data_IF_333107333610
#
_entry.id   IF_333107333610
#
_cell.length_a   1.000
_cell.length_b   1.000
_cell.length_c   1.000
_cell.angle_alpha   90.00
_cell.angle_beta   90.00
_cell.angle_gamma   90.00
#
_symmetry.space_group_name_H-M   'P 1'
#
loop_
_entity.id
_entity.type
_entity.pdbx_description
1 polymer ?
#
# COMPACT_ATOMS: atom_id res chain seq x y z
N UNK A 1 -5.04 34.58 -15.91
CA UNK A 1 -4.89 33.84 -14.76
C UNK A 1 -3.32 33.52 -14.15
N UNK A 2 -2.83 33.96 -12.98
CA UNK A 2 -1.91 33.15 -12.91
C UNK A 2 -1.84 31.62 -12.07
N UNK A 3 -1.11 31.01 -13.21
CA UNK A 3 -1.60 29.57 -12.28
C UNK A 3 -1.34 29.16 -10.99
N UNK A 4 -2.51 28.82 -10.32
CA UNK A 4 -2.60 28.10 -9.53
C UNK A 4 -1.18 27.30 -8.65
N UNK A 5 -0.60 27.37 -7.57
CA UNK A 5 0.15 25.89 -6.95
C UNK A 5 -0.88 24.76 -6.92
N UNK A 6 -0.02 23.89 -7.16
CA UNK A 6 -0.99 22.57 -6.73
C UNK A 6 -0.15 21.71 -5.50
N UNK A 7 -1.55 21.30 -4.80
CA UNK A 7 -1.07 20.48 -3.58
C UNK A 7 -1.61 18.96 -3.37
N UNK A 8 -1.06 18.20 -3.39
CA UNK A 8 -0.80 16.48 -3.25
C UNK A 8 -0.89 16.39 -2.03
N UNK A 9 -1.95 15.54 -1.57
CA UNK A 9 -2.05 15.16 -0.42
C UNK A 9 -2.93 14.09 -0.12
N UNK A 10 -2.43 12.72 0.58
CA UNK A 10 -3.32 11.37 0.75
C UNK A 10 -2.85 10.93 1.96
N UNK A 11 -4.08 10.37 2.93
CA UNK A 11 -3.91 9.31 3.94
C UNK A 11 -3.31 7.98 3.82
N UNK A 12 -2.90 7.61 4.88
CA UNK A 12 -3.17 5.84 4.70
C UNK A 12 -4.48 5.30 4.57
N UNK A 13 -4.32 3.94 2.99
CA UNK A 13 -5.93 3.91 2.81
C UNK A 13 -5.77 2.61 3.73
N UNK A 14 -7.14 2.72 4.20
CA UNK A 14 -7.39 1.68 5.35
C UNK A 14 -8.05 0.51 5.12
N UNK A 15 -7.25 -0.97 5.57
CA UNK A 15 -7.45 -2.27 5.32
C UNK A 15 -8.44 -2.84 5.65
N UNK A 16 -9.38 -3.25 4.83
CA UNK A 16 -10.60 -4.05 4.85
C UNK A 16 -11.03 -4.54 5.82
N UNK A 17 -10.08 -5.19 6.59
CA UNK A 17 -10.32 -6.36 7.72
C UNK A 17 -11.15 -6.29 8.76
N UNK A 18 -11.75 -4.80 8.83
CA UNK A 18 -12.32 -4.82 10.27
C UNK A 18 -12.91 -3.18 10.02
N UNK A 19 -13.41 -2.52 11.05
CA UNK A 19 -14.62 -1.43 10.87
C UNK A 19 -13.19 -0.27 11.40
N UNK A 20 -12.86 0.73 11.06
CA UNK A 20 -12.22 1.53 11.29
C UNK A 20 -12.58 2.26 12.74
N UNK A 21 -11.00 2.71 13.71
CA UNK A 21 -11.23 2.77 15.33
C UNK A 21 -10.92 4.48 14.93
N UNK A 22 -11.04 5.13 15.57
CA UNK A 22 -10.40 6.45 16.14
C UNK A 22 -9.65 6.95 15.63
N UNK A 23 -8.27 6.22 15.49
CA UNK A 23 -6.84 6.34 15.06
C UNK A 23 -7.13 6.52 13.31
N UNK A 24 -7.78 5.67 12.65
CA UNK A 24 -8.53 6.05 10.88
C UNK A 24 -9.24 7.63 10.86
N UNK A 25 -10.00 7.71 11.81
CA UNK A 25 -10.76 8.48 11.82
C UNK A 25 -9.54 10.38 11.78
N UNK A 26 -8.98 10.06 13.21
CA UNK A 26 -8.11 11.04 13.43
C UNK A 26 -7.18 11.68 12.39
N UNK A 27 -6.63 10.17 11.52
CA UNK A 27 -5.52 10.67 10.56
C UNK A 27 -6.35 11.52 9.40
N UNK A 28 -7.78 11.14 9.15
CA UNK A 28 -8.75 11.64 7.88
C UNK A 28 -8.71 13.24 8.28
N UNK A 29 -9.09 13.22 9.49
CA UNK A 29 -9.81 14.59 9.62
C UNK A 29 -8.38 15.87 9.98
N UNK A 30 -7.04 15.43 10.46
CA UNK A 30 -5.94 15.80 10.52
C UNK A 30 -5.51 16.44 8.78
N UNK A 31 -5.70 15.47 7.90
CA UNK A 31 -5.35 15.47 6.92
C UNK A 31 -6.20 16.53 5.86
N UNK A 32 -7.86 16.35 6.17
CA UNK A 32 -8.81 17.31 5.97
C UNK A 32 -8.60 18.59 6.44
N UNK A 33 -8.50 18.62 7.60
CA UNK A 33 -7.88 20.34 8.18
C UNK A 33 -6.53 21.01 7.38
N UNK A 34 -5.70 20.71 6.88
CA UNK A 34 -4.93 20.71 6.00
C UNK A 34 -4.91 21.06 4.70
N UNK A 35 -5.96 20.10 4.12
CA UNK A 35 -6.07 20.19 2.51
C UNK A 35 -7.27 21.69 2.59
N UNK A 36 -8.24 22.19 3.53
CA UNK A 36 -8.73 22.91 3.64
C UNK A 36 -8.61 24.41 3.99
N UNK A 37 -7.03 24.66 4.82
CA UNK A 37 -6.54 25.22 5.09
C UNK A 37 -5.63 25.96 3.44
N UNK A 38 -4.68 25.04 3.05
CA UNK A 38 -4.23 24.97 1.80
C UNK A 38 -5.37 25.83 0.77
N UNK A 39 -6.67 25.17 0.38
CA UNK A 39 -7.75 25.47 -0.16
C UNK A 39 -8.02 26.98 -0.13
N UNK A 40 -8.24 27.64 1.58
CA UNK A 40 -8.10 28.64 1.91
C UNK A 40 -6.83 29.44 0.93
N UNK A 41 -5.81 28.90 1.27
CA UNK A 41 -4.77 29.79 0.87
C UNK A 41 -4.49 30.01 -1.09
N UNK A 42 -5.73 29.43 -2.04
CA UNK A 42 -5.43 29.65 -3.14
C UNK A 42 -5.05 28.86 -3.87
N UNK A 43 -4.67 27.38 -3.46
CA UNK A 43 -3.86 26.29 -3.61
C UNK A 43 -4.66 25.71 -4.92
N UNK A 44 -4.60 25.15 -5.62
CA UNK A 44 -5.34 23.80 -6.65
C UNK A 44 -4.79 22.28 -5.69
N UNK A 45 -5.97 22.24 -4.72
CA UNK A 45 -5.47 20.96 -3.91
C UNK A 45 -6.63 19.89 -4.69
N UNK A 46 -5.78 18.64 -4.71
CA UNK A 46 -6.45 17.32 -4.21
C UNK A 46 -5.99 16.71 -3.51
N UNK A 47 -6.96 15.69 -2.93
CA UNK A 47 -6.93 15.23 -1.71
C UNK A 47 -7.77 13.81 -2.02
N UNK A 48 -6.75 12.85 -1.70
CA UNK A 48 -7.03 11.34 -2.01
C UNK A 48 -6.61 10.53 -0.34
N UNK A 49 -7.71 9.92 -0.38
CA UNK A 49 -8.04 8.72 0.89
C UNK A 49 -8.75 7.62 0.03
N UNK A 50 -9.07 6.43 0.81
CA UNK A 50 -10.00 5.41 0.28
C UNK A 50 -9.12 3.77 1.44
N UNK A 51 -9.31 2.62 0.62
CA UNK A 51 -9.41 1.69 0.94
C UNK A 51 -8.29 1.08 0.56
N UNK A 52 -7.75 -0.12 1.33
CA UNK A 52 -7.13 -1.62 1.01
C UNK A 52 -7.57 -2.66 0.90
N UNK A 53 -8.10 -3.58 -0.01
CA UNK A 53 -9.12 -4.75 0.13
C UNK A 53 -8.11 -5.90 -0.63
N UNK A 54 -7.79 -6.52 -0.87
CA UNK A 54 -6.82 -7.31 -1.25
C UNK A 54 -6.02 -8.55 -0.13
N UNK A 55 -6.23 -9.84 -0.34
CA UNK A 55 -5.44 -10.12 0.40
C UNK A 55 -5.58 -11.17 1.15
N UNK A 56 -5.25 -12.24 1.53
CA UNK A 56 -5.62 -13.55 2.15
C UNK A 56 -6.78 -13.60 3.28
N UNK A 57 -6.04 -12.83 4.11
CA UNK A 57 -7.10 -12.37 5.54
C UNK A 57 -8.57 -11.70 5.09
N UNK A 58 -8.47 -11.04 4.37
CA UNK A 58 -9.89 -10.88 3.16
C UNK A 58 -10.52 -11.83 2.80
N UNK A 59 -9.89 -13.02 2.07
CA UNK A 59 -10.46 -13.71 1.84
C UNK A 59 -11.05 -14.96 2.56
N UNK A 60 -10.39 -14.87 3.54
CA UNK A 60 -10.50 -16.25 4.87
C UNK A 60 -11.88 -15.20 5.51
N UNK A 61 -11.67 -14.06 5.74
CA UNK A 61 -12.73 -13.49 6.35
C UNK A 61 -14.60 -13.63 5.61
N UNK A 62 -13.92 -13.31 4.20
CA UNK A 62 -15.17 -13.95 3.69
C UNK A 62 -15.75 -15.11 3.69
N UNK A 63 -14.99 -16.02 3.47
CA UNK A 63 -15.34 -17.14 3.56
C UNK A 63 -16.22 -17.88 5.08
N UNK A 64 -15.11 -16.88 6.00
CA UNK A 64 -16.06 -17.42 7.61
C UNK A 64 -17.11 -16.71 8.06
N UNK A 65 -17.54 -15.69 6.76
CA UNK A 65 -18.71 -14.78 6.31
C UNK A 65 -20.17 -15.58 5.60
N UNK A 66 -19.43 -16.57 4.84
CA UNK A 66 -20.36 -17.23 3.78
C UNK A 66 -20.28 -16.47 2.55
N UNK A 67 -19.87 -15.52 2.39
CA UNK A 67 -20.19 -14.40 1.20
C UNK A 67 -18.41 -14.33 0.59
N UNK A 68 -19.06 -13.43 -0.60
CA UNK A 68 -17.59 -13.13 -2.05
C UNK A 68 -16.86 -12.43 -1.11
N UNK A 69 -15.17 -12.32 -1.27
CA UNK A 69 -14.44 -11.36 -0.63
C UNK A 69 -14.95 -9.86 -1.37
N UNK A 70 -15.29 -9.83 -3.18
CA UNK A 70 -16.02 -8.61 -3.37
C UNK A 70 -16.91 -7.82 -2.52
N UNK A 71 -17.65 -8.58 -2.32
CA UNK A 71 -19.48 -8.36 -1.16
C UNK A 71 -18.70 -8.23 0.26
N UNK A 72 -17.68 -8.30 0.38
CA UNK A 72 -17.18 -8.13 2.02
C UNK A 72 -16.77 -6.89 2.29
N UNK A 73 -15.70 -6.49 0.96
CA UNK A 73 -14.92 -5.38 0.84
C UNK A 73 -15.93 -4.22 0.92
N UNK A 74 -17.59 -4.36 -0.38
CA UNK A 74 -17.99 -3.52 -0.48
C UNK A 74 -18.35 -2.90 0.79
N UNK A 75 -19.31 -4.01 1.24
CA UNK A 75 -19.91 -3.89 3.10
C UNK A 75 -18.82 -2.31 3.57
N UNK A 76 -18.03 -3.39 4.08
CA UNK A 76 -16.76 -2.52 5.05
C UNK A 76 -16.24 -1.43 3.91
N UNK A 77 -15.80 -1.40 2.94
CA UNK A 77 -15.40 -0.01 2.76
C UNK A 77 -16.32 1.13 1.96
N UNK A 78 -17.71 0.56 2.08
CA UNK A 78 -18.99 1.64 2.41
C UNK A 78 -19.80 2.26 4.01
N UNK A 79 -19.11 1.32 5.00
CA UNK A 79 -18.98 1.37 6.01
C UNK A 79 -18.02 2.87 6.47
N UNK A 80 -16.72 2.46 5.85
CA UNK A 80 -15.41 3.39 6.13
C UNK A 80 -16.11 4.89 5.14
N UNK A 81 -16.51 4.74 3.87
CA UNK A 81 -16.49 5.73 3.41
C UNK A 81 -17.48 6.70 4.17
N UNK A 82 -18.78 5.77 4.77
CA UNK A 82 -20.04 6.44 5.58
C UNK A 82 -19.15 7.31 6.55
N UNK A 83 -18.19 7.05 7.60
CA UNK A 83 -17.75 7.23 8.65
C UNK A 83 -17.04 8.82 8.17
N UNK A 84 -16.07 8.73 7.16
CA UNK A 84 -15.40 9.77 6.15
C UNK A 84 -16.20 10.85 6.07
N UNK A 85 -17.14 10.17 5.80
CA UNK A 85 -18.67 11.42 5.01
C UNK A 85 -19.37 12.05 6.65
N UNK A 86 -19.28 11.71 7.14
CA UNK A 86 -20.01 11.89 8.66
C UNK A 86 -19.03 12.98 9.61
N UNK A 87 -17.77 12.79 8.94
CA UNK A 87 -16.70 13.31 9.74
C UNK A 87 -16.28 14.91 8.30
N UNK A 88 -17.39 14.83 7.49
CA UNK A 88 -17.25 15.99 6.80
C UNK A 88 -16.12 16.27 6.20
N UNK A 89 -15.33 14.97 5.89
CA UNK A 89 -14.20 15.19 5.16
C UNK A 89 -14.11 15.05 3.82
N UNK A 90 -13.33 16.36 3.01
CA UNK A 90 -13.13 17.05 1.64
C UNK A 90 -12.50 16.22 0.80
N UNK A 91 -12.31 14.86 0.93
CA UNK A 91 -11.41 14.43 -0.23
C UNK A 91 -12.33 14.29 -1.61
N UNK A 92 -11.55 14.33 -2.70
CA UNK A 92 -11.82 14.67 -3.87
C UNK A 92 -11.64 13.49 -4.65
N UNK A 93 -10.92 12.10 -3.80
CA UNK A 93 -10.80 10.42 -4.83
C UNK A 93 -10.46 10.01 -3.25
N UNK A 94 -11.56 9.03 -3.22
CA UNK A 94 -12.00 7.47 -2.19
C UNK A 94 -11.46 6.68 -3.32
N UNK A 95 -10.12 6.21 -3.34
CA UNK A 95 -9.86 5.47 -4.14
C UNK A 95 -10.18 3.74 -3.16
N UNK A 96 -10.35 2.65 -4.42
CA UNK A 96 -10.37 1.63 -3.48
C UNK A 96 -9.39 0.48 -4.28
N UNK A 97 -8.58 -0.29 -3.90
CA UNK A 97 -7.45 -1.28 -4.47
C UNK A 97 -8.15 -2.44 -5.77
N UNK A 98 -9.80 -2.41 -5.48
CA UNK A 98 -10.67 -3.04 -6.10
C UNK A 98 -10.94 -2.08 -7.20
N UNK A 99 -10.72 -0.82 -7.75
CA UNK A 99 -11.00 0.31 -8.48
C UNK A 99 -10.57 -0.62 -9.75
N UNK A 100 -11.24 -0.87 -10.60
CA UNK A 100 -10.57 -0.98 -12.13
C UNK A 100 -9.77 -0.70 -12.70
N UNK A 101 -9.57 1.19 -12.94
CA UNK A 101 -8.83 2.05 -13.19
C UNK A 101 -7.40 1.42 -12.22
N UNK A 102 -7.21 1.25 -10.94
CA UNK A 102 -6.44 1.29 -10.36
C UNK A 102 -6.01 -0.48 -10.12
N UNK A 103 -6.49 -1.48 -10.57
CA UNK A 103 -6.28 -2.68 -11.02
C UNK A 103 -5.29 -3.02 -12.27
N UNK A 104 -5.68 -2.30 -13.11
CA UNK A 104 -4.89 -2.25 -14.63
C UNK A 104 -3.70 -1.18 -14.36
N UNK A 105 -4.12 -0.08 -13.55
CA UNK A 105 -2.59 0.38 -13.35
C UNK A 105 -1.17 0.06 -12.97
N UNK A 106 -2.08 -0.76 -11.50
CA UNK A 106 -0.74 -1.58 -10.73
C UNK A 106 -0.48 -2.61 -11.90
N UNK A 107 -1.06 -3.60 -13.01
CA UNK A 107 -0.63 -4.18 -13.63
C UNK A 107 0.64 -4.13 -14.89
N UNK A 108 0.20 -2.88 -15.75
CA UNK A 108 1.03 -2.22 -15.88
C UNK A 108 2.79 -1.75 -15.05
N UNK A 109 2.09 -1.44 -13.95
CA UNK A 109 3.39 -0.73 -13.14
C UNK A 109 4.45 -2.06 -13.13
N UNK A 110 3.36 -3.19 -12.83
CA UNK A 110 4.18 -4.70 -12.41
C UNK A 110 4.95 -5.39 -13.54
N UNK A 111 4.36 -5.04 -15.00
CA UNK A 111 5.02 -5.28 -15.59
C UNK A 111 6.40 -4.77 -16.74
N UNK A 112 6.38 -3.42 -15.85
CA UNK A 112 7.05 -2.50 -16.43
C UNK A 112 8.37 -2.51 -15.80
N UNK A 113 7.99 -2.97 -14.19
CA UNK A 113 9.16 -3.54 -13.45
C UNK A 113 9.88 -4.58 -14.06
N UNK A 114 8.93 -5.54 -14.36
CA UNK A 114 9.84 -6.94 -14.42
C UNK A 114 10.70 -6.81 -15.78
N UNK A 115 9.90 -6.15 -17.15
CA UNK A 115 10.56 -5.97 -18.48
C UNK A 115 12.16 -5.08 -18.24
N UNK A 116 11.60 -4.27 -17.03
CA UNK A 116 13.10 -3.22 -17.04
C UNK A 116 14.27 -4.23 -16.13
N UNK A 117 14.02 -5.60 -15.57
CA UNK A 117 14.21 -6.54 -14.91
C UNK A 117 14.78 -6.20 -13.66
N UNK A 118 13.72 -5.54 -13.11
CA UNK A 118 13.69 -4.88 -11.24
C UNK A 118 13.00 -5.80 -10.63
N UNK A 119 12.07 -7.04 -11.59
CA UNK A 119 11.29 -7.87 -10.36
C UNK A 119 11.67 -9.11 -11.42
N UNK A 120 11.91 -9.79 -10.75
CA UNK A 120 12.56 -11.58 -10.72
C UNK A 120 11.62 -12.38 -10.39
N UNK A 121 11.68 -13.45 -10.77
CA UNK A 121 10.96 -14.84 -10.20
C UNK A 121 12.24 -15.64 -9.28
N UNK A 122 11.28 -16.00 -8.42
CA UNK A 122 11.74 -16.83 -7.63
C UNK A 122 11.67 -17.71 -6.48
N UNK A 123 11.96 -17.98 -5.44
CA UNK A 123 11.46 -18.76 -4.23
C UNK A 123 11.20 -18.32 -2.80
N UNK A 124 10.12 -17.69 -2.37
CA UNK A 124 10.40 -17.34 -0.86
C UNK A 124 10.23 -18.86 -0.01
N UNK A 125 11.62 -19.17 0.66
CA UNK A 125 11.43 -19.83 1.53
C UNK A 125 10.59 -19.09 3.30
N UNK A 126 10.44 -19.53 4.37
CA UNK A 126 10.04 -18.87 5.27
C UNK A 126 8.84 -19.38 6.05
N UNK A 127 8.92 -18.81 7.67
CA UNK A 127 8.00 -18.88 8.65
C UNK A 127 6.89 -18.09 8.27
N UNK A 128 5.84 -18.46 8.06
CA UNK A 128 4.45 -17.90 7.62
C UNK A 128 3.50 -17.53 8.52
N UNK A 129 3.23 -16.32 8.89
CA UNK A 129 1.75 -15.94 10.03
C UNK A 129 1.08 -15.34 8.81
N UNK A 130 0.33 -16.44 8.83
CA UNK A 130 -1.45 -15.57 8.32
C UNK A 130 -1.56 -14.69 8.38
N UNK A 131 -2.24 -14.19 9.85
CA UNK A 131 -2.88 -13.54 10.45
C UNK A 131 -2.38 -12.00 9.97
N UNK A 132 -0.78 -11.92 9.89
CA UNK A 132 -0.21 -10.73 9.80
C UNK A 132 0.21 -10.73 8.10
N UNK A 133 0.12 -11.45 7.77
CA UNK A 133 0.10 -11.76 6.01
C UNK A 133 1.95 -11.62 5.97
N UNK A 134 2.88 -12.24 6.62
CA UNK A 134 4.02 -11.66 6.82
C UNK A 134 4.73 -13.10 6.99
N UNK A 135 5.52 -13.18 5.65
CA UNK A 135 7.03 -14.01 6.49
C UNK A 135 7.90 -14.00 7.62
N UNK A 136 8.44 -14.67 8.17
CA UNK A 136 9.70 -14.78 8.53
C UNK A 136 11.05 -15.41 8.52
N UNK A 137 12.20 -14.91 9.19
CA UNK A 137 13.10 -16.17 9.30
C UNK A 137 12.93 -17.35 10.41
N UNK A 138 13.50 -18.17 10.66
CA UNK A 138 13.42 -18.88 11.94
C UNK A 138 14.04 -18.10 12.58
N UNK A 139 14.91 -17.49 12.90
CA UNK A 139 15.59 -16.51 13.67
C UNK A 139 15.03 -15.06 14.05
N UNK A 140 13.75 -15.13 13.03
CA UNK A 140 12.83 -13.56 13.55
C UNK A 140 11.73 -13.79 14.74
N UNK A 141 11.63 -15.38 14.49
CA UNK A 141 10.47 -15.87 15.63
C UNK A 141 10.94 -15.77 16.96
N UNK A 142 9.93 -15.26 17.88
CA UNK A 142 9.96 -15.25 19.25
C UNK A 142 9.32 -16.31 19.94
N UNK A 143 10.15 -17.41 20.36
CA UNK A 143 9.83 -18.54 21.29
C UNK A 143 8.83 -19.48 19.95
N UNK A 144 9.07 -19.46 18.42
CA UNK A 144 8.78 -20.16 17.71
C UNK A 144 7.50 -19.98 16.87
N UNK A 145 6.87 -17.94 17.81
CA UNK A 145 5.86 -17.51 17.09
C UNK A 145 5.91 -15.99 16.09
N UNK A 146 5.05 -15.80 15.79
CA UNK A 146 5.50 -14.35 15.05
C UNK A 146 6.03 -13.14 15.98
N UNK A 147 6.60 -12.54 16.22
CA UNK A 147 7.21 -10.98 16.60
C UNK A 147 6.29 -10.13 16.80
N UNK A 148 5.61 -10.13 15.75
CA UNK A 148 4.30 -8.67 15.45
C UNK A 148 2.99 -9.48 16.58
N UNK A 149 2.31 -10.76 16.54
CA UNK A 149 1.40 -10.85 16.91
C UNK A 149 1.19 -12.00 18.07
N UNK A 150 2.32 -12.71 18.05
CA UNK A 150 2.49 -13.96 19.07
C UNK A 150 2.00 -15.44 18.89
N UNK A 151 1.34 -15.31 17.46
CA UNK A 151 0.65 -16.32 16.35
C UNK A 151 1.62 -17.31 16.23
N UNK A 152 1.34 -18.59 16.56
CA UNK A 152 2.22 -19.70 15.48
C UNK A 152 2.55 -19.01 14.18
N UNK A 153 3.66 -19.69 13.82
CA UNK A 153 4.04 -19.28 12.34
C UNK A 153 4.39 -20.92 11.65
N UNK A 154 3.82 -21.28 10.25
CA UNK A 154 3.64 -22.45 9.87
C UNK A 154 5.16 -22.27 8.74
N UNK A 155 6.05 -23.43 8.62
CA UNK A 155 7.29 -23.35 7.41
C UNK A 155 6.14 -23.04 5.81
N UNK A 156 6.01 -22.50 4.99
CA UNK A 156 5.88 -22.46 4.04
C UNK A 156 6.52 -21.81 2.78
N UNK A 157 6.73 -22.70 1.60
CA UNK A 157 7.35 -22.55 0.22
C UNK A 157 6.69 -22.44 -0.85
N UNK A 158 6.83 -21.09 -1.60
CA UNK A 158 6.12 -20.60 -2.28
C UNK A 158 6.89 -19.84 -3.76
N UNK A 159 6.53 -20.05 -5.16
CA UNK A 159 7.14 -19.62 -6.07
C UNK A 159 6.28 -17.76 -5.79
N UNK A 160 7.48 -16.74 -6.17
CA UNK A 160 7.05 -15.90 -6.16
C UNK A 160 7.51 -14.54 -7.30
N UNK A 161 7.42 -13.29 -7.28
CA UNK A 161 8.19 -12.60 -7.92
C UNK A 161 8.75 -11.69 -6.86
N UNK A 162 9.97 -11.08 -6.89
CA UNK A 162 10.40 -10.24 -5.88
C UNK A 162 11.17 -8.62 -6.90
N UNK A 163 10.92 -7.74 -6.13
CA UNK A 163 11.13 -6.79 -6.77
C UNK A 163 12.71 -6.59 -6.17
N UNK A 164 13.44 -6.07 -6.91
CA UNK A 164 15.29 -5.56 -5.83
C UNK A 164 15.40 -4.32 -5.65
N UNK A 165 14.27 -4.24 -4.35
CA UNK A 165 14.47 -2.81 -3.88
C UNK A 165 16.10 -2.53 -3.14
N UNK A 166 17.07 -3.40 -3.10
CA UNK A 166 18.72 -3.57 -2.68
C UNK A 166 19.08 -2.69 -3.78
N UNK A 167 18.87 -2.66 -4.74
CA UNK A 167 19.12 -2.16 -6.25
C UNK A 167 18.62 -0.46 -6.00
N UNK A 168 17.95 -0.40 -5.13
CA UNK A 168 17.70 1.62 -4.94
C UNK A 168 17.87 2.27 -3.60
N UNK A 169 18.93 1.24 -2.96
CA UNK A 169 19.09 1.74 -1.52
C UNK A 169 20.18 2.91 -1.58
N UNK A 170 20.94 2.98 -2.57
CA UNK A 170 22.11 3.97 -2.03
C UNK A 170 21.04 5.45 -3.36
N UNK A 171 20.43 5.04 -4.05
CA UNK A 171 19.83 6.16 -4.50
C UNK A 171 18.84 6.89 -3.77
N UNK A 172 18.24 6.01 -2.62
CA UNK A 172 17.03 6.51 -1.60
C UNK A 172 18.03 7.18 -0.62
N UNK A 173 19.21 6.34 0.26
CA UNK A 173 19.90 7.31 0.48
C UNK A 173 20.94 8.90 0.39
N UNK A 174 21.01 8.95 -1.17
CA UNK A 174 21.38 10.08 -1.30
C UNK A 174 19.88 11.52 -1.68
N UNK A 175 19.03 10.61 -2.31
CA UNK A 175 17.84 11.69 -2.41
C UNK A 175 17.34 12.00 -1.09
N UNK A 176 17.02 11.06 0.38
CA UNK A 176 16.28 11.65 1.66
C UNK A 176 17.93 12.35 2.41
N UNK A 177 19.36 12.40 1.98
CA UNK A 177 20.15 13.21 2.47
C UNK A 177 20.16 14.22 1.90
N UNK A 178 20.44 14.90 0.71
CA UNK A 178 19.82 15.79 -0.96
C UNK A 178 18.59 16.75 -0.02
N UNK A 179 17.45 16.20 -0.15
CA UNK A 179 15.80 16.64 0.13
C UNK A 179 15.56 16.60 1.55
N UNK A 180 16.18 17.43 2.63
CA UNK A 180 15.95 17.10 3.90
C UNK A 180 14.26 17.22 4.29
N UNK A 181 13.30 17.97 3.64
CA UNK A 181 12.03 18.37 3.58
C UNK A 181 11.55 16.72 3.26
N UNK A 182 11.89 16.01 2.45
CA UNK A 182 11.01 14.32 2.06
C UNK A 182 10.64 13.47 3.34
N UNK A 183 11.32 13.53 4.34
CA UNK A 183 10.88 12.71 5.42
C UNK A 183 10.83 13.83 6.90
N UNK A 184 9.70 13.61 7.27
CA UNK A 184 9.34 14.40 7.87
C UNK A 184 8.72 13.77 9.42
N UNK A 185 9.01 14.14 10.81
CA UNK A 185 10.04 14.62 11.13
C UNK A 185 11.07 14.22 11.02
N UNK A 186 12.50 14.95 11.37
CA UNK A 186 13.75 14.06 11.39
C UNK A 186 13.96 12.91 12.32
N UNK A 187 13.10 12.60 13.38
CA UNK A 187 12.98 11.15 14.07
C UNK A 187 12.71 10.16 13.26
N UNK A 188 12.11 10.36 12.38
CA UNK A 188 11.35 9.45 11.61
C UNK A 188 12.23 9.09 10.25
N UNK A 189 12.99 10.16 9.66
CA UNK A 189 13.78 9.60 9.03
C UNK A 189 15.42 9.28 9.33
N UNK A 190 15.17 9.80 10.65
CA UNK A 190 16.44 8.74 11.51
C UNK A 190 16.27 7.57 11.81
N UNK A 191 15.23 7.29 11.86
CA UNK A 191 14.80 5.80 12.05
C UNK A 191 14.15 5.01 10.45
N UNK A 192 14.17 6.03 9.89
CA UNK A 192 14.54 4.85 8.30
C UNK A 192 15.58 5.15 7.97
N UNK A 193 16.57 6.13 7.98
CA UNK A 193 18.03 5.50 7.56
C UNK A 193 18.53 4.52 8.71
N UNK A 194 18.49 4.43 9.68
CA UNK A 194 18.87 3.70 10.71
C UNK A 194 18.63 1.95 10.58
N UNK A 195 17.44 1.98 10.72
CA UNK A 195 16.84 0.69 10.83
C UNK A 195 16.81 -0.30 9.61
N UNK A 196 16.70 0.44 8.23
CA UNK A 196 16.06 0.03 7.36
C UNK A 196 17.26 0.43 6.06
N UNK A 197 17.49 1.47 5.74
CA UNK A 197 18.70 1.63 4.60
C UNK A 197 20.16 1.67 4.73
N UNK A 198 20.31 2.32 5.83
CA UNK A 198 22.25 2.05 6.38
C UNK A 198 22.41 0.58 6.34
N UNK A 199 21.41 -0.19 7.24
CA UNK A 199 22.11 -1.54 7.11
C UNK A 199 21.87 -2.40 5.48
N UNK A 200 20.77 -1.92 4.42
CA UNK A 200 20.81 -2.49 3.17
C UNK A 200 19.20 -3.39 3.12
N UNK A 201 18.50 -2.72 1.92
CA UNK A 201 17.50 -3.09 1.78
C UNK A 201 17.26 -4.39 1.09
N UNK A 202 16.50 -5.18 1.97
CA UNK A 202 16.48 -7.01 1.30
C UNK A 202 15.46 -7.03 0.07
N UNK A 203 15.21 -7.72 -1.15
CA UNK A 203 14.64 -7.52 -2.08
C UNK A 203 13.33 -7.97 -1.39
N UNK A 204 11.90 -7.39 -1.76
CA UNK A 204 10.50 -7.57 -1.87
C UNK A 204 9.77 -8.68 -2.54
N UNK A 205 9.35 -9.54 -1.79
CA UNK A 205 8.29 -10.24 -2.37
C UNK A 205 7.41 -9.33 -2.71
N UNK A 206 6.45 -8.87 -4.05
CA UNK A 206 5.68 -8.81 -4.81
C UNK A 206 4.38 -9.63 -5.32
N UNK A 207 4.47 -10.85 -5.32
CA UNK A 207 3.31 -11.39 -5.95
C UNK A 207 2.69 -12.63 -4.72
N UNK A 208 2.07 -13.42 -5.18
CA UNK A 208 1.66 -14.53 -4.00
C UNK A 208 0.96 -15.76 -4.91
N UNK A 209 0.73 -17.17 -4.75
CA UNK A 209 0.45 -18.04 -5.40
C UNK A 209 -0.83 -18.47 -4.26
N UNK A 210 -0.46 -18.03 -3.03
CA UNK A 210 -1.20 -18.97 -1.77
C UNK A 210 -2.29 -18.70 -1.27
N UNK A 211 -2.84 -17.89 -2.45
CA UNK A 211 -4.15 -17.19 -2.04
C UNK A 211 -5.09 -16.25 -3.64
N UNK A 212 -6.14 -16.21 -3.55
CA UNK A 212 -6.71 -15.76 -4.81
C UNK A 212 -7.16 -14.49 -5.07
N UNK A 213 -7.42 -13.61 -3.90
CA UNK A 213 -8.24 -12.58 -4.06
C UNK A 213 -7.62 -11.19 -3.58
N UNK A 214 -6.75 -10.86 -4.84
CA UNK A 214 -6.20 -9.65 -5.26
C UNK A 214 -6.50 -9.13 -6.82
N UNK A 215 -5.00 -8.75 -7.62
CA UNK A 215 -4.67 -8.35 -8.43
C UNK A 215 -3.98 -9.71 -9.54
N UNK A 216 -4.74 -9.83 -10.43
CA UNK A 216 -3.77 -10.90 -11.32
C UNK A 216 -2.75 -10.45 -11.92
N UNK A 217 -1.25 -11.16 -11.59
CA UNK A 217 -0.32 -11.02 -13.01
C UNK A 217 -0.85 -11.19 -14.18
N UNK A 218 -0.53 -9.81 -15.26
CA UNK A 218 -1.05 -10.26 -16.57
C UNK A 218 -0.58 -11.45 -17.32
N UNK A 219 0.80 -11.42 -17.28
CA UNK A 219 1.62 -12.29 -17.62
C UNK A 219 1.80 -14.14 -17.06
N UNK A 220 1.17 -13.72 -15.64
CA UNK A 220 1.24 -15.17 -15.01
C UNK A 220 0.14 -14.87 -14.33
N UNK A 221 -0.96 -15.47 -14.68
CA UNK A 221 -1.99 -15.22 -13.45
C UNK A 221 -2.69 -16.38 -12.32
N UNK A 222 -1.39 -17.30 -12.64
CA UNK A 222 -1.10 -18.07 -11.06
C UNK A 222 -0.67 -17.27 -10.02
N UNK A 223 -0.34 -16.08 -10.24
CA UNK A 223 0.07 -15.35 -9.29
C UNK A 223 -0.65 -14.34 -9.36
N UNK A 224 -1.04 -13.56 -7.48
CA UNK A 224 -1.79 -12.30 -7.10
C UNK A 224 -0.38 -11.56 -6.91
N UNK A 225 -0.80 -9.77 -7.41
CA UNK A 225 0.08 -8.92 -6.66
C UNK A 225 0.26 -8.62 -5.29
N UNK A 226 1.24 -8.53 -4.71
CA UNK A 226 1.51 -9.09 -3.48
C UNK A 226 0.96 -7.38 -2.75
N UNK A 227 0.36 -7.15 -1.61
CA UNK A 227 0.09 -5.88 -1.09
C UNK A 227 1.03 -4.70 -1.03
N UNK A 228 2.69 -4.77 -1.10
CA UNK A 228 3.44 -3.81 -1.05
C UNK A 228 3.34 -3.07 -2.27
N UNK A 229 3.16 -3.88 -3.24
CA UNK A 229 3.23 -2.82 -4.86
C UNK A 229 1.79 -2.44 -5.46
N UNK A 230 0.70 -3.76 -4.98
CA UNK A 230 -0.97 -3.04 -4.40
C UNK A 230 -1.20 -1.74 -4.47
N UNK A 231 -1.47 -1.68 -2.82
CA UNK A 231 -1.83 -0.92 -2.27
C UNK A 231 -0.79 0.97 -2.12
N UNK A 232 0.38 -0.02 -2.00
CA UNK A 232 1.65 1.72 -2.25
C UNK A 232 1.17 2.21 -3.23
N UNK A 233 0.58 1.60 -4.86
CA UNK A 233 0.83 2.31 -5.94
C UNK A 233 -0.43 2.90 -5.69
N UNK A 234 -1.34 3.11 -4.34
CA UNK A 234 -2.67 3.96 -4.93
C UNK A 234 -2.28 5.26 -5.11
N UNK A 235 -1.15 5.84 -4.30
CA UNK A 235 -0.73 7.21 -4.47
C UNK A 235 -0.17 8.00 -5.53
N UNK A 236 -0.33 7.31 -6.71
CA UNK A 236 -0.19 7.53 -8.21
C UNK A 236 -1.14 6.99 -8.79
N UNK A 237 -1.73 6.29 -8.75
CA UNK A 237 -2.89 5.36 -9.93
C UNK A 237 -4.12 6.29 -9.52
N UNK A 238 -4.28 6.82 -8.23
CA UNK A 238 -5.44 7.84 -8.16
C UNK A 238 -5.32 9.16 -8.82
N UNK A 239 -3.95 9.34 -9.24
CA UNK A 239 -3.91 10.78 -10.11
C UNK A 239 -3.95 10.08 -11.61
N UNK A 240 -4.28 8.98 -11.50
CA UNK A 240 -4.27 8.61 -13.23
C UNK A 240 -3.12 8.40 -13.66
N UNK A 241 -1.69 7.83 -12.73
CA UNK A 241 -0.86 7.15 -13.70
C UNK A 241 -0.70 6.64 -14.92
N UNK A 242 -0.54 6.77 -16.01
CA UNK A 242 -0.16 6.72 -17.34
C UNK A 242 -1.83 6.59 -18.33
N UNK A 243 -2.44 7.33 -17.41
CA UNK A 243 -3.54 7.59 -18.30
C UNK A 243 -3.88 8.88 -18.43
N UNK A 244 -3.41 9.67 -17.59
CA UNK A 244 -3.81 11.21 -17.46
C UNK A 244 -2.57 11.89 -16.71
N UNK A 245 -1.29 11.91 -17.71
CA UNK A 245 -0.29 12.46 -17.01
C UNK A 245 -0.31 14.20 -16.44
N UNK A 246 -1.45 14.87 -16.61
CA UNK A 246 -1.65 16.26 -16.11
C UNK A 246 -1.54 16.31 -14.59
N UNK A 247 -1.96 15.31 -13.98
CA UNK A 247 -2.06 15.30 -13.03
C UNK A 247 -0.70 14.88 -11.96
N UNK A 248 0.08 13.97 -12.80
CA UNK A 248 1.74 13.74 -11.89
C UNK A 248 2.68 14.52 -12.12
N UNK A 249 2.37 15.80 -12.47
CA UNK A 249 3.43 17.14 -12.29
C UNK A 249 2.70 17.47 -11.17
N UNK A 250 2.16 17.08 -10.43
CA UNK A 250 1.79 17.78 -9.02
C UNK A 250 3.36 18.32 -7.93
#
# INVERSE_FOLDING_TARGET
MAEKKRFYLTTAIAYTSGKPHIGNTYEAVLADSIVRFKRQQGYDVRFQTGTDEHGQKIELKAEEAGITPKKFVDDVSGQIKTIWDLMNTSYDRFIRTTDEDHEKQVQKIFKKLYDQGDIYKGFYEGMYCTPCESFFTQSQLVDGKCPDCGRPCQPAKEEAYFLKLSKYADRLIEHINTHPEFIQPESRKNEMMNNFLLPGLQDLCVSRTSFKWGIPVDFDPDHIVYVWLDALSNYITGLGYDVDLSLIHI
#
